data_IF_350613989311
#
_entry.id   IF_350613989311
#
_cell.length_a   1.000
_cell.length_b   1.000
_cell.length_c   1.000
_cell.angle_alpha   90.00
_cell.angle_beta   90.00
_cell.angle_gamma   90.00
#
_symmetry.space_group_name_H-M   'P 1'
#
loop_
_entity.id
_entity.type
_entity.pdbx_description
1 polymer ?
#
# COMPACT_ATOMS: atom_id res chain seq x y z
N UNK A 1 0.98 12.05 12.19
CA UNK A 1 0.84 11.49 10.40
C UNK A 1 -0.15 10.86 10.40
N UNK A 2 0.34 9.32 10.14
CA UNK A 2 -0.65 7.62 9.99
C UNK A 2 -1.90 7.72 10.68
N UNK A 3 -1.58 8.43 12.28
CA UNK A 3 -3.16 8.39 12.71
C UNK A 3 -4.23 9.13 12.53
N UNK A 4 -3.64 10.21 11.53
CA UNK A 4 -4.88 11.25 10.76
C UNK A 4 -5.63 10.90 9.80
N UNK A 5 -4.17 10.29 9.06
CA UNK A 5 -4.46 9.03 8.01
C UNK A 5 -5.58 8.41 7.94
N UNK A 6 -5.20 7.59 9.18
CA UNK A 6 -6.49 6.83 9.34
C UNK A 6 -7.63 7.00 10.10
N UNK A 7 -7.46 8.20 10.77
CA UNK A 7 -8.46 8.72 11.49
C UNK A 7 -9.58 9.21 10.24
N UNK A 8 -9.13 9.85 9.21
CA UNK A 8 -9.98 10.57 7.69
C UNK A 8 -10.47 9.40 6.89
N UNK A 9 -9.64 8.23 7.38
CA UNK A 9 -9.81 7.12 6.53
C UNK A 9 -10.84 5.87 6.74
N UNK A 10 -11.60 6.28 8.14
CA UNK A 10 -12.24 6.16 8.89
C UNK A 10 -13.93 7.13 8.89
N UNK A 11 -13.38 8.24 8.72
CA UNK A 11 -14.30 9.48 8.57
C UNK A 11 -15.19 9.46 7.46
N UNK A 12 -14.06 9.24 6.12
CA UNK A 12 -15.19 9.31 4.97
C UNK A 12 -15.53 7.31 4.71
N UNK A 13 -14.77 6.81 5.29
CA UNK A 13 -16.23 5.64 5.02
C UNK A 13 -17.26 5.43 5.97
N UNK A 14 -17.23 6.05 7.08
CA UNK A 14 -18.59 6.51 7.81
C UNK A 14 -19.27 7.52 6.35
N UNK A 15 -18.77 8.67 5.92
CA UNK A 15 -19.54 9.44 4.40
C UNK A 15 -20.27 8.78 3.79
N UNK A 16 -19.62 7.38 3.05
CA UNK A 16 -20.16 7.01 1.95
C UNK A 16 -20.59 5.82 2.59
N UNK A 17 -20.82 5.07 3.57
CA UNK A 17 -22.06 4.47 4.40
C UNK A 17 -23.72 5.23 4.86
N UNK A 18 -23.20 6.62 4.87
CA UNK A 18 -24.27 8.01 5.01
C UNK A 18 -24.83 7.88 3.12
N UNK A 19 -24.24 7.53 1.83
CA UNK A 19 -24.94 7.77 0.82
C UNK A 19 -23.70 9.53 0.75
N UNK A 20 -23.00 9.91 1.15
CA UNK A 20 -22.13 10.82 0.81
C UNK A 20 -21.05 11.08 0.09
N UNK A 21 -20.93 10.63 -1.14
CA UNK A 21 -19.83 10.10 -1.73
C UNK A 21 -18.87 10.88 -2.14
N UNK A 22 -19.46 12.20 -2.74
CA UNK A 22 -18.76 13.48 -3.15
C UNK A 22 -17.70 13.45 -1.65
N UNK A 23 -18.18 13.99 -0.37
CA UNK A 23 -17.73 14.11 0.74
C UNK A 23 -16.57 12.83 0.91
N UNK A 24 -16.83 11.73 0.85
CA UNK A 24 -16.01 10.76 1.29
C UNK A 24 -14.48 10.33 0.37
N UNK A 25 -15.11 11.30 -0.93
CA UNK A 25 -14.11 11.48 -2.19
C UNK A 25 -12.73 12.61 -1.66
N UNK A 26 -13.11 13.43 -1.20
CA UNK A 26 -12.36 14.71 -0.75
C UNK A 26 -11.94 14.25 0.64
N UNK A 27 -12.21 13.62 1.24
CA UNK A 27 -11.73 13.24 3.15
C UNK A 27 -10.88 12.32 2.98
N UNK A 28 -10.92 11.50 1.59
CA UNK A 28 -9.63 10.27 1.40
C UNK A 28 -9.15 11.04 0.32
N UNK A 29 -8.94 12.38 -0.13
CA UNK A 29 -7.85 12.78 -0.87
C UNK A 29 -6.62 13.21 -0.30
N UNK A 30 -7.62 13.96 1.39
CA UNK A 30 -6.13 14.39 2.32
C UNK A 30 -5.91 13.24 3.03
N UNK A 31 -6.60 12.10 3.11
CA UNK A 31 -5.69 10.98 3.76
C UNK A 31 -4.75 10.65 2.80
N UNK A 32 -5.08 10.45 1.97
CA UNK A 32 -3.92 9.89 1.12
C UNK A 32 -2.40 10.88 1.21
N UNK A 33 -2.65 12.66 1.14
CA UNK A 33 -1.85 13.18 1.40
C UNK A 33 -1.05 13.33 2.94
N UNK A 34 -1.94 12.73 3.74
CA UNK A 34 -1.71 12.53 4.78
C UNK A 34 -0.32 11.55 5.37
N UNK A 35 -0.62 10.21 4.88
CA UNK A 35 -0.41 9.38 4.49
C UNK A 35 1.18 9.19 3.69
N UNK A 36 0.93 10.12 2.58
CA UNK A 36 1.94 10.11 1.51
C UNK A 36 3.15 10.93 2.80
N UNK A 37 2.71 11.77 3.85
CA UNK A 37 3.63 12.52 4.42
C UNK A 37 4.08 11.84 5.66
N UNK A 38 3.56 10.41 6.15
CA UNK A 38 4.20 9.43 6.89
C UNK A 38 4.94 8.33 6.41
N UNK A 39 5.04 8.59 5.08
CA UNK A 39 5.92 7.43 4.45
C UNK A 39 5.28 5.68 4.71
N UNK A 40 3.82 5.55 4.59
CA UNK A 40 3.09 4.70 4.67
C UNK A 40 2.17 4.32 3.71
N UNK A 41 3.18 3.62 3.16
CA UNK A 41 2.75 3.34 1.49
C UNK A 41 1.97 2.19 1.50
N UNK A 42 1.69 1.49 2.67
CA UNK A 42 0.71 0.10 2.79
C UNK A 42 -0.68 1.29 2.59
N UNK A 43 -1.05 1.90 3.46
CA UNK A 43 -1.67 2.90 4.17
C UNK A 43 -2.72 3.85 2.80
N UNK A 44 -1.38 4.48 1.79
CA UNK A 44 -1.37 5.24 0.86
C UNK A 44 -2.42 3.93 -0.21
N UNK A 45 -1.40 2.48 -0.22
CA UNK A 45 -2.39 2.22 -1.12
C UNK A 45 -3.95 1.84 -0.81
N UNK A 46 -4.00 1.69 -0.08
CA UNK A 46 -5.26 1.39 0.57
C UNK A 46 -6.00 2.44 0.29
N UNK A 47 -5.95 3.84 0.80
CA UNK A 47 -6.85 4.98 0.79
C UNK A 47 -6.65 4.86 -1.26
N UNK A 48 -5.55 4.65 -2.05
CA UNK A 48 -5.85 4.81 -3.66
C UNK A 48 -7.44 3.87 -3.91
N UNK A 49 -7.45 2.49 -3.92
CA UNK A 49 -8.34 1.41 -3.11
C UNK A 49 -9.67 2.12 -3.07
N UNK A 50 -9.94 3.26 -2.21
CA UNK A 50 -10.84 3.57 -1.53
C UNK A 50 -11.11 4.07 -2.72
N UNK A 51 -10.48 5.36 -3.00
CA UNK A 51 -10.66 5.97 -4.06
C UNK A 51 -11.58 5.99 -4.83
N UNK A 52 -10.86 4.68 -5.36
CA UNK A 52 -11.16 3.84 -7.04
C UNK A 52 -12.76 3.63 -6.64
N UNK A 53 -13.13 2.88 -5.35
CA UNK A 53 -14.48 2.27 -5.05
C UNK A 53 -15.53 3.16 -5.20
N UNK A 54 -14.99 4.45 -4.77
CA UNK A 54 -15.95 5.95 -4.21
C UNK A 54 -16.51 6.79 -6.07
N UNK A 55 -15.15 6.62 -6.88
CA UNK A 55 -15.36 7.11 -8.02
C UNK A 55 -16.18 6.17 -9.01
N UNK A 56 -16.01 4.68 -9.16
CA UNK A 56 -17.17 3.98 -9.72
C UNK A 56 -18.42 4.23 -8.99
N UNK A 57 -18.33 4.41 -7.83
CA UNK A 57 -20.54 4.78 -7.46
C UNK A 57 -20.39 6.21 -7.96
N UNK A 58 -19.47 6.95 -8.08
CA UNK A 58 -19.73 8.02 -8.86
C UNK A 58 -20.24 8.28 -10.60
N UNK A 59 -19.72 7.16 -10.72
CA UNK A 59 -19.64 6.75 -12.41
C UNK A 59 -18.52 7.27 -12.86
N UNK A 60 -17.41 7.27 -12.76
CA UNK A 60 -16.22 7.53 -12.95
C UNK A 60 -15.26 6.55 -13.24
N UNK A 61 -15.36 5.49 -13.98
CA UNK A 61 -14.63 4.37 -13.88
C UNK A 61 -13.31 4.42 -14.34
N UNK A 62 -12.86 5.43 -15.26
CA UNK A 62 -11.72 5.87 -15.81
C UNK A 62 -10.62 6.25 -14.37
N UNK A 63 -10.96 7.16 -13.92
CA UNK A 63 -10.38 7.72 -12.29
C UNK A 63 -10.01 6.62 -11.39
N UNK A 64 -11.04 5.74 -11.49
CA UNK A 64 -10.93 4.22 -10.83
C UNK A 64 -10.15 3.52 -10.96
N UNK A 65 -9.48 3.41 -11.94
CA UNK A 65 -8.45 2.69 -12.89
C UNK A 65 -7.33 3.26 -12.86
N UNK A 66 -7.17 4.73 -12.64
CA UNK A 66 -6.05 4.87 -11.97
C UNK A 66 -5.76 5.32 -10.89
N UNK A 67 -6.87 5.02 -9.93
CA UNK A 67 -6.30 4.72 -8.72
C UNK A 67 -6.25 3.27 -7.98
N UNK A 68 -7.01 2.39 -8.97
CA UNK A 68 -6.31 0.59 -8.74
C UNK A 68 -4.96 0.65 -9.03
N UNK A 69 -4.52 1.05 -10.42
CA UNK A 69 -3.02 1.02 -10.80
C UNK A 69 -2.35 1.68 -10.01
N UNK A 70 -2.50 3.04 -9.19
CA UNK A 70 -1.80 3.50 -8.36
C UNK A 70 -0.99 2.30 -7.25
N UNK A 71 -2.48 1.96 -6.74
CA UNK A 71 -2.86 1.11 -5.43
C UNK A 71 -1.44 -0.12 -5.90
N UNK A 72 -1.78 -0.50 -7.07
CA UNK A 72 -0.71 -1.89 -7.55
C UNK A 72 0.78 -1.82 -7.54
N UNK A 73 1.07 -0.53 -8.08
CA UNK A 73 2.77 -0.36 -8.11
C UNK A 73 2.94 -0.18 -6.71
N UNK A 74 2.13 0.71 -5.87
CA UNK A 74 2.80 0.74 -4.61
C UNK A 74 3.16 0.03 -3.83
N UNK A 75 1.95 -1.34 -3.97
CA UNK A 75 2.14 -2.66 -3.34
C UNK A 75 3.40 -3.52 -3.97
N UNK A 76 3.42 -3.17 -5.26
CA UNK A 76 4.63 -4.28 -6.14
C UNK A 76 6.34 -3.33 -5.69
N UNK A 77 6.26 -2.12 -5.65
CA UNK A 77 7.58 -1.24 -4.81
C UNK A 77 7.65 -1.93 -3.60
N UNK A 78 6.82 -2.27 -2.59
CA UNK A 78 6.90 -2.95 -1.12
C UNK A 78 7.81 -4.22 -1.22
N UNK A 79 7.18 -4.78 -2.52
CA UNK A 79 6.87 -6.41 -2.24
C UNK A 79 8.81 -6.41 -2.36
N UNK A 80 9.06 -5.36 -3.46
CA UNK A 80 10.55 -5.92 -3.97
C UNK A 80 11.56 -5.36 -3.43
N UNK A 81 11.04 -4.46 -2.54
CA UNK A 81 11.69 -4.00 -1.26
C UNK A 81 11.91 -5.18 -0.10
N UNK A 82 11.05 -5.41 0.09
CA UNK A 82 11.07 -6.61 1.09
C UNK A 82 11.75 -8.05 0.55
N UNK A 83 11.69 -8.37 -0.33
CA UNK A 83 12.45 -9.72 -1.14
C UNK A 83 14.04 -9.43 -1.66
N UNK A 84 14.08 -7.96 -1.50
CA UNK A 84 15.51 -7.13 -1.85
C UNK A 84 16.78 -7.59 -0.25
N UNK A 85 15.46 -7.83 0.90
CA UNK A 85 16.52 -7.83 1.99
C UNK A 85 16.81 -8.84 2.70
N UNK A 86 16.51 -10.29 1.83
CA UNK A 86 16.59 -11.46 2.05
C UNK A 86 17.71 -12.56 1.17
N UNK A 87 18.40 -11.97 0.70
CA UNK A 87 19.47 -12.69 -0.05
C UNK A 87 20.82 -11.98 -0.19
N UNK A 88 21.94 -12.54 1.33
CA UNK A 88 23.00 -12.47 1.31
C UNK A 88 23.34 -13.32 2.21
N UNK A 89 23.16 -14.41 2.24
CA UNK A 89 24.29 -15.16 3.30
C UNK A 89 24.94 -16.00 2.44
N UNK A 90 26.27 -16.02 2.51
CA UNK A 90 27.47 -16.60 1.54
C UNK A 90 27.12 -18.42 2.05
N UNK A 91 26.93 -18.83 1.56
CA UNK A 91 26.95 -20.30 1.74
C UNK A 91 28.26 -21.03 1.95
N UNK A 92 28.91 -21.53 2.97
CA UNK A 92 29.84 -21.55 3.44
C UNK A 92 29.57 -23.25 3.54
N UNK A 93 29.42 -24.17 2.54
CA UNK A 93 29.77 -25.38 2.90
C UNK A 93 31.20 -25.40 1.89
N UNK A 94 32.56 -25.57 2.11
CA UNK A 94 33.56 -26.36 1.51
C UNK A 94 33.69 -27.11 2.65
N UNK A 95 33.18 -28.06 2.96
CA UNK A 95 33.56 -29.72 3.61
C UNK A 95 35.05 -30.12 3.42
N UNK A 96 36.47 -29.53 3.80
CA UNK A 96 37.57 -30.13 3.18
C UNK A 96 37.38 -31.65 3.79
N UNK A 97 37.77 -32.44 2.61
CA UNK A 97 37.97 -33.70 2.95
C UNK A 97 39.30 -33.60 3.28
N UNK A 98 40.07 -34.45 4.11
CA UNK A 98 40.94 -35.00 4.79
C UNK A 98 40.79 -36.00 5.38
N UNK A 99 41.41 -37.53 5.02
CA UNK A 99 41.61 -38.44 4.73
C UNK A 99 42.71 -38.56 5.52
N UNK A 100 43.15 -39.24 6.52
CA UNK A 100 44.02 -39.73 7.10
C UNK A 100 43.70 -40.91 8.00
N UNK A 101 44.18 -42.10 7.80
CA UNK A 101 43.66 -43.72 8.10
C UNK A 101 44.93 -43.95 8.88
N UNK A 102 45.29 -43.97 10.47
CA UNK A 102 46.01 -45.38 10.46
C UNK A 102 45.18 -45.97 11.79
#
# INVERSE_FOLDING_TARGET
MAAQARALSELARVQEYAGRPEESLRTCQEAVEWARRADDVRLQAALQLRLADTLEHLGDPAAAKLHRGAAERMLGEELLESDSGAEQAPNACEIRSASSKD
#
